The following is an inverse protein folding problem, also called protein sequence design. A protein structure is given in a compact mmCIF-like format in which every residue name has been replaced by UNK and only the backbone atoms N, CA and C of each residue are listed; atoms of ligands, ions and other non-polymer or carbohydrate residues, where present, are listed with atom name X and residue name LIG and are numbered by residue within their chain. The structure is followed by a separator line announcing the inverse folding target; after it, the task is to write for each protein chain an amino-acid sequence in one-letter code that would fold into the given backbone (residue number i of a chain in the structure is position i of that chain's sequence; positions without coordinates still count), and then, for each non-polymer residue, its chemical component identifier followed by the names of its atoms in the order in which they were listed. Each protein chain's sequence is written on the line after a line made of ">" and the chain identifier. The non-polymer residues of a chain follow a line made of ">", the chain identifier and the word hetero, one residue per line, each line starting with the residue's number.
data_IF_813207789054
#
_entry.id   IF_813207789054
#
_cell.length_a   1.000
_cell.length_b   1.000
_cell.length_c   1.000
_cell.angle_alpha   90.00
_cell.angle_beta   90.00
_cell.angle_gamma   90.00
#
_symmetry.space_group_name_H-M   'P 1'
#
loop_
_entity.id
_entity.type
_entity.pdbx_description
1 polymer ?
#
# COMPACT_ATOMS: atom_id res chain seq x y z
N UNK A 1 1.07 -1.72 -2.95
CA UNK A 1 -0.48 -1.41 -3.26
C UNK A 1 -1.00 -2.78 -4.13
N UNK A 2 -1.51 -3.85 -3.73
CA UNK A 2 -2.22 -5.10 -4.53
C UNK A 2 -3.39 -4.56 -4.59
N UNK A 3 -3.59 -3.86 -5.96
CA UNK A 3 -4.67 -3.77 -6.13
C UNK A 3 -5.13 -5.03 -7.25
N UNK A 4 -6.00 -5.96 -6.65
CA UNK A 4 -6.48 -6.84 -7.25
C UNK A 4 -7.83 -6.03 -8.11
N UNK A 5 -7.68 -5.57 -9.44
CA UNK A 5 -8.57 -5.19 -10.29
C UNK A 5 -8.73 -6.38 -11.32
N UNK A 6 -9.50 -7.06 -11.06
CA UNK A 6 -9.90 -8.66 -12.20
C UNK A 6 -10.84 -7.43 -13.19
N UNK A 7 -10.95 -7.72 -14.30
CA UNK A 7 -11.33 -6.64 -15.43
C UNK A 7 -12.58 -7.07 -15.66
N UNK A 8 -13.18 -8.57 -15.16
CA UNK A 8 -14.36 -9.39 -15.26
C UNK A 8 -14.96 -9.09 -14.19
N UNK A 9 -14.21 -8.68 -12.82
CA UNK A 9 -14.90 -8.80 -11.55
C UNK A 9 -15.08 -7.51 -10.90
N UNK A 10 -16.36 -7.11 -10.82
CA UNK A 10 -16.27 -5.77 -9.75
C UNK A 10 -16.19 -5.91 -8.40
N UNK A 11 -14.90 -6.90 -8.29
CA UNK A 11 -14.72 -6.71 -6.41
C UNK A 11 -13.67 -5.58 -6.45
N UNK A 12 -13.65 -4.96 -5.62
CA UNK A 12 -13.49 -3.72 -5.18
C UNK A 12 -12.86 -4.31 -3.70
N UNK A 13 -11.95 -5.04 -3.28
CA UNK A 13 -11.94 -5.31 -1.99
C UNK A 13 -10.09 -4.98 -2.19
N UNK A 14 -9.45 -3.95 -1.48
CA UNK A 14 -8.46 -3.18 -1.22
C UNK A 14 -7.57 -4.04 0.18
N UNK A 15 -6.52 -4.60 0.08
CA UNK A 15 -5.46 -4.85 1.39
C UNK A 15 -4.18 -3.88 1.00
N UNK A 16 -3.92 -3.42 2.17
CA UNK A 16 -3.16 -1.91 2.48
C UNK A 16 -2.00 -2.56 3.63
N UNK A 17 -0.90 -2.74 3.59
CA UNK A 17 0.01 -2.68 4.37
C UNK A 17 -0.48 -0.84 5.33
N UNK A 18 -0.60 -0.99 6.46
CA UNK A 18 -1.02 -0.01 7.14
C UNK A 18 0.73 0.66 8.03
N UNK A 19 1.73 -0.20 7.88
CA UNK A 19 2.69 -0.11 8.67
C UNK A 19 3.61 0.73 8.17
N UNK A 20 3.91 1.05 6.45
CA UNK A 20 4.29 2.08 5.38
C UNK A 20 4.00 3.34 5.20
N UNK A 21 3.82 4.04 4.71
CA UNK A 21 2.81 5.17 4.44
C UNK A 21 2.12 5.30 5.18
N UNK A 22 0.98 4.56 5.64
CA UNK A 22 -0.53 5.24 6.36
C UNK A 22 0.22 5.48 7.86
N UNK A 23 1.18 4.19 8.21
CA UNK A 23 1.79 4.72 9.53
C UNK A 23 2.96 5.72 9.57
N UNK A 24 4.00 5.14 8.77
CA UNK A 24 4.87 5.99 8.83
C UNK A 24 6.15 6.08 9.50
N UNK A 25 6.67 5.41 10.42
CA UNK A 25 6.96 5.34 11.50
C UNK A 25 8.11 4.01 11.83
N UNK A 26 7.62 2.96 10.83
CA UNK A 26 8.79 2.02 10.92
C UNK A 26 8.07 1.33 12.36
N UNK A 27 8.06 1.85 13.70
CA UNK A 27 7.84 1.60 14.87
C UNK A 27 5.86 0.56 15.45
N UNK A 28 5.21 0.76 13.95
CA UNK A 28 4.18 -0.14 14.46
C UNK A 28 3.50 -1.36 12.99
N UNK A 29 3.79 -2.14 13.06
CA UNK A 29 3.05 -2.68 12.09
C UNK A 29 1.47 -2.91 11.66
N UNK A 30 1.06 -3.31 10.77
CA UNK A 30 -0.75 -2.92 10.62
C UNK A 30 -0.73 -3.45 9.03
N UNK A 31 -2.13 -4.02 9.04
CA UNK A 31 -3.01 -3.82 8.03
C UNK A 31 -4.40 -3.27 7.75
N UNK A 32 -4.54 -2.69 6.29
CA UNK A 32 -6.10 -2.29 6.16
C UNK A 32 -6.86 -3.04 5.20
N UNK A 33 -8.04 -4.08 5.51
CA UNK A 33 -8.82 -4.32 4.40
C UNK A 33 -10.23 -3.37 3.66
N UNK A 34 -10.15 -2.71 2.99
CA UNK A 34 -11.37 -1.64 2.87
C UNK A 34 -12.06 -2.70 1.57
N UNK A 35 -13.07 -2.67 2.15
CA UNK A 35 -14.43 -2.88 1.19
C UNK A 35 -15.27 -1.94 0.40
N UNK A 36 -15.28 -1.59 -0.40
CA UNK A 36 -16.13 -0.55 -1.12
C UNK A 36 -17.51 -0.64 -1.14
N UNK A 37 -18.07 -2.11 -0.76
CA UNK A 37 -19.28 -2.72 -0.68
C UNK A 37 -20.54 -2.13 -2.13
N UNK A 38 -19.66 -3.24 -2.65
CA UNK A 38 -20.62 -2.75 -4.29
C UNK A 38 -20.60 -4.00 -4.47
N UNK A 39 -19.37 -4.85 -4.40
CA UNK A 39 -20.17 -6.96 -4.66
C UNK A 39 -20.83 -7.33 -4.25
N UNK A 40 -21.78 -7.97 -5.32
CA UNK A 40 -23.05 -8.66 -4.78
C UNK A 40 -22.45 -10.44 -4.46
N UNK A 41 -22.40 -10.35 -2.91
CA UNK A 41 -21.48 -11.62 -2.79
C UNK A 41 -23.00 -12.37 -2.65
N UNK A 42 -23.97 -12.30 -3.04
CA UNK A 42 -25.54 -13.06 -3.41
C UNK A 42 -25.37 -13.76 -4.98
N UNK A 43 -24.41 -13.67 -5.24
CA UNK A 43 -24.61 -14.05 -7.18
C UNK A 43 -24.13 -15.34 -7.12
N UNK A 44 -24.63 -16.12 -5.85
CA UNK A 44 -24.45 -17.65 -6.56
C UNK A 44 -23.50 -18.38 -6.22
N UNK A 45 -22.13 -17.69 -5.95
CA UNK A 45 -20.50 -18.34 -5.65
C UNK A 45 -19.97 -18.12 -4.58
N UNK A 46 -20.73 -17.46 -3.35
CA UNK A 46 -20.59 -17.26 -2.15
C UNK A 46 -20.97 -17.46 -1.78
N UNK A 47 -21.57 -18.95 -1.57
CA UNK A 47 -22.70 -19.91 -0.27
C UNK A 47 -22.52 -19.36 1.14
N UNK A 48 -21.22 -19.00 1.49
CA UNK A 48 -20.94 -18.65 2.90
C UNK A 48 -21.40 -17.11 3.45
N UNK A 49 -21.85 -16.22 2.51
CA UNK A 49 -22.63 -15.20 2.52
C UNK A 49 -24.24 -15.96 2.44
N UNK A 50 -24.69 -16.58 1.88
CA UNK A 50 -26.08 -17.01 1.26
C UNK A 50 -26.65 -17.88 2.43
N UNK A 51 -25.53 -18.61 3.22
CA UNK A 51 -26.25 -20.25 3.65
C UNK A 51 -26.04 -19.26 5.17
N UNK A 52 -27.26 -20.17 6.04
CA UNK A 52 -26.99 -20.12 7.76
C UNK A 52 -25.59 -20.05 8.02
N UNK A 53 -25.09 -19.53 8.90
CA UNK A 53 -23.80 -19.53 9.29
C UNK A 53 -23.66 -20.50 10.70
N UNK A 54 -23.61 -21.30 11.10
CA UNK A 54 -23.15 -22.09 12.22
C UNK A 54 -23.02 -21.40 13.43
N UNK A 55 -21.49 -20.99 13.24
CA UNK A 55 -20.73 -20.05 14.32
C UNK A 55 -21.88 -18.81 15.13
N UNK A 56 -22.89 -18.32 14.09
CA UNK A 56 -23.15 -17.54 14.36
C UNK A 56 -25.12 -17.41 14.64
N UNK A 57 -25.26 -18.72 15.16
CA UNK A 57 -26.51 -19.15 15.39
C UNK A 57 -27.84 -19.33 14.23
N UNK A 58 -26.90 -19.51 12.94
CA UNK A 58 -28.02 -19.53 11.89
C UNK A 58 -28.15 -18.15 10.81
N UNK A 59 -26.93 -17.14 11.71
CA UNK A 59 -27.09 -15.93 10.35
C UNK A 59 -26.87 -16.21 9.13
N UNK A 60 -27.48 -15.53 8.24
CA UNK A 60 -27.08 -15.02 7.36
C UNK A 60 -26.96 -13.79 6.52
N UNK A 61 -25.48 -13.46 6.55
CA UNK A 61 -24.69 -12.37 6.17
C UNK A 61 -24.49 -11.50 5.32
N UNK A 62 -25.63 -11.69 3.89
CA UNK A 62 -25.85 -11.17 2.94
C UNK A 62 -27.26 -10.44 3.40
N UNK A 63 -28.11 -11.41 3.93
CA UNK A 63 -29.66 -11.40 4.34
C UNK A 63 -29.46 -10.05 5.34
N UNK A 64 -28.80 -9.97 6.34
CA UNK A 64 -28.94 -9.40 7.27
C UNK A 64 -27.91 -8.02 7.03
N UNK A 65 -26.42 -8.01 6.23
CA UNK A 65 -25.59 -6.80 5.68
C UNK A 65 -25.75 -6.40 4.93
N UNK A 66 -26.19 -7.15 3.99
CA UNK A 66 -26.19 -7.02 2.55
C UNK A 66 -24.66 -6.84 1.71
N UNK A 67 -24.67 -5.49 1.32
CA UNK A 67 -23.22 -5.12 0.60
C UNK A 67 -21.99 -5.11 1.33
N UNK A 68 -22.63 -4.62 2.96
CA UNK A 68 -20.82 -4.95 4.14
C UNK A 68 -21.01 -5.88 4.23
N UNK A 69 -21.29 -7.35 4.26
CA UNK A 69 -21.30 -8.93 4.57
C UNK A 69 -20.07 -8.94 4.41
N UNK A 70 -19.53 -8.78 3.94
CA UNK A 70 -17.90 -8.91 3.51
C UNK A 70 -17.11 -8.31 4.77
N UNK A 71 -16.90 -6.87 4.82
CA UNK A 71 -17.07 -6.60 6.15
C UNK A 71 -16.59 -7.26 7.51
N UNK A 72 -17.91 -7.04 7.46
CA UNK A 72 -19.09 -7.91 8.81
C UNK A 72 -18.05 -9.18 8.75
N UNK A 73 -18.46 -10.51 8.12
CA UNK A 73 -17.78 -11.11 8.00
C UNK A 73 -16.46 -11.98 8.45
N UNK A 74 -15.44 -10.78 7.64
CA UNK A 74 -14.26 -10.84 7.87
C UNK A 74 -13.49 -10.16 9.02
N UNK A 75 -14.13 -9.34 9.52
CA UNK A 75 -14.39 -8.86 11.25
C UNK A 75 -14.85 -10.20 12.04
N UNK A 76 -15.93 -10.33 12.06
CA UNK A 76 -16.37 -11.19 12.73
C UNK A 76 -15.91 -12.61 12.75
N UNK A 77 -15.11 -13.47 11.60
CA UNK A 77 -14.62 -14.76 11.86
C UNK A 77 -13.21 -14.94 11.87
N UNK A 78 -12.48 -13.72 10.95
CA UNK A 78 -10.99 -13.64 11.36
C UNK A 78 -10.80 -13.12 12.34
N UNK A 79 -11.21 -11.73 12.91
CA UNK A 79 -10.54 -11.45 14.17
C UNK A 79 -10.88 -12.13 14.95
N UNK A 80 -11.75 -12.42 15.19
CA UNK A 80 -12.31 -13.92 16.60
C UNK A 80 -11.70 -14.87 16.51
N UNK A 81 -11.18 -15.43 14.97
CA UNK A 81 -10.82 -16.74 15.05
C UNK A 81 -9.15 -17.34 15.07
N UNK A 82 -7.94 -16.09 14.30
CA UNK A 82 -7.00 -15.95 14.32
C UNK A 82 -6.44 -14.64 14.98
N UNK A 83 -7.26 -13.68 15.55
CA UNK A 83 -6.63 -12.56 16.14
C UNK A 83 -5.72 -12.08 15.60
N UNK A 84 -5.64 -11.33 14.72
CA UNK A 84 -5.13 -10.16 13.82
C UNK A 84 -5.29 -9.08 14.25
N UNK A 85 -5.13 -8.90 15.41
CA UNK A 85 -5.58 -7.46 16.05
C UNK A 85 -4.82 -6.72 16.17
N UNK A 86 -4.98 -5.05 15.60
CA UNK A 86 -4.32 -4.52 15.62
C UNK A 86 -4.40 -3.14 17.17
N UNK A 87 -3.14 -2.83 17.43
CA UNK A 87 -2.72 -2.42 19.18
C UNK A 87 -2.98 -0.99 18.98
N UNK A 88 -4.16 -0.36 19.71
CA UNK A 88 -5.07 0.55 20.09
C UNK A 88 -4.24 1.45 20.05
N UNK A 89 -2.78 1.65 20.14
CA UNK A 89 -1.64 3.10 20.19
C UNK A 89 -1.94 3.04 18.68
N UNK A 90 -2.27 2.69 17.73
CA UNK A 90 -1.72 2.89 16.18
C UNK A 90 -1.87 4.44 16.03
N UNK A 91 -0.82 5.32 15.74
CA UNK A 91 -0.75 6.71 15.07
C UNK A 91 -0.55 6.76 13.63
N UNK A 92 -1.35 7.54 12.90
CA UNK A 92 -1.72 7.84 11.24
C UNK A 92 -1.13 9.29 11.37
N UNK A 93 0.03 9.47 10.73
CA UNK A 93 0.74 10.78 10.14
C UNK A 93 0.43 10.98 8.67
N UNK A 94 0.09 12.36 8.17
CA UNK A 94 0.05 12.51 6.91
C UNK A 94 1.27 13.58 6.60
N UNK A 95 2.12 12.94 5.63
CA UNK A 95 3.38 13.29 5.27
C UNK A 95 3.76 14.31 4.06
N UNK A 96 4.56 14.57 4.10
CA UNK A 96 5.01 15.73 2.87
C UNK A 96 6.02 14.75 1.98
N UNK A 97 6.10 13.73 2.05
CA UNK A 97 7.17 13.04 1.09
C UNK A 97 6.77 12.86 -0.40
N UNK A 98 5.21 13.29 -0.79
CA UNK A 98 4.86 13.74 -2.34
C UNK A 98 5.81 14.49 -2.60
N UNK A 99 5.90 15.65 -2.13
CA UNK A 99 6.55 17.13 -2.76
C UNK A 99 7.97 16.72 -2.83
N UNK A 100 8.38 15.85 -1.67
CA UNK A 100 9.63 16.05 -1.33
C UNK A 100 10.25 15.16 -2.47
N UNK A 101 9.90 14.36 -2.76
CA UNK A 101 9.93 13.11 -3.91
C UNK A 101 9.76 13.86 -5.46
N UNK A 102 8.72 14.74 -5.55
CA UNK A 102 8.80 15.12 -6.74
C UNK A 102 10.37 15.91 -7.07
N UNK A 103 10.21 17.11 -5.97
CA UNK A 103 11.78 17.79 -6.03
C UNK A 103 13.04 17.26 -6.26
N UNK A 104 12.97 15.86 -5.36
CA UNK A 104 14.37 15.19 -5.73
C UNK A 104 14.04 14.61 -7.45
N UNK A 105 13.36 14.07 -7.68
CA UNK A 105 12.99 13.78 -8.94
C UNK A 105 13.19 15.06 -10.51
N UNK A 106 13.22 15.73 -9.88
CA UNK A 106 13.39 17.24 -11.04
C UNK A 106 15.05 17.57 -11.10
N UNK A 107 15.66 17.35 -9.62
CA UNK A 107 16.88 17.09 -9.09
C UNK A 107 17.64 16.71 -9.88
N UNK A 108 17.56 14.93 -10.06
CA UNK A 108 17.87 13.67 -10.52
C UNK A 108 17.96 14.13 -11.92
N UNK A 109 16.83 14.47 -12.32
CA UNK A 109 16.91 15.02 -14.01
C UNK A 109 17.97 15.84 -14.73
N UNK A 110 18.23 17.54 -13.90
CA UNK A 110 19.14 18.18 -13.80
C UNK A 110 20.42 17.45 -13.79
N UNK A 111 20.77 16.57 -13.83
CA UNK A 111 22.07 16.02 -13.70
C UNK A 111 22.56 14.77 -14.32
N UNK A 112 23.94 15.03 -15.03
CA UNK A 112 24.47 14.48 -16.13
C UNK A 112 25.42 13.31 -15.71
N UNK A 113 25.01 12.87 -14.37
CA UNK A 113 25.86 11.65 -13.45
C UNK A 113 24.74 11.08 -13.46
N UNK A 114 23.24 10.87 -13.71
CA UNK A 114 22.32 10.50 -13.74
C UNK A 114 22.01 9.64 -15.22
N UNK A 115 21.82 8.45 -15.26
CA UNK A 115 21.28 7.66 -16.59
C UNK A 115 19.87 7.85 -16.83
N UNK A 116 19.41 7.54 -15.91
CA UNK A 116 18.03 7.40 -15.60
C UNK A 116 16.93 7.39 -14.87
N UNK A 117 15.96 7.76 -14.36
CA UNK A 117 15.37 7.76 -13.21
C UNK A 117 13.75 7.25 -13.15
N UNK A 118 12.90 6.90 -12.24
CA UNK A 118 11.21 6.20 -12.29
C UNK A 118 11.14 6.54 -10.91
N UNK A 119 9.72 7.16 -10.93
CA UNK A 119 8.89 7.39 -9.60
C UNK A 119 8.11 6.14 -10.32
N UNK A 120 7.93 5.56 -8.37
CA UNK A 120 6.69 4.57 -9.33
C UNK A 120 5.02 5.32 -9.34
N UNK A 121 3.95 4.94 -10.21
CA UNK A 121 2.82 5.38 -10.20
C UNK A 121 3.31 6.43 -11.19
N UNK A 122 4.08 7.28 -11.90
CA UNK A 122 4.43 8.14 -12.53
C UNK A 122 4.17 8.27 -13.80
N UNK A 123 2.96 7.18 -14.28
CA UNK A 123 2.50 7.27 -15.64
C UNK A 123 2.23 8.46 -15.74
N UNK A 124 2.71 9.72 -16.80
CA UNK A 124 2.06 10.92 -16.81
C UNK A 124 0.35 10.81 -17.58
N UNK A 125 -0.07 9.84 -17.94
CA UNK A 125 -1.79 9.67 -18.13
C UNK A 125 -2.73 9.42 -17.23
N UNK A 126 -1.96 8.81 -15.94
CA UNK A 126 -2.63 8.45 -14.86
C UNK A 126 -2.95 9.49 -13.44
N UNK A 127 -1.27 10.70 -13.63
CA UNK A 127 -1.30 11.54 -12.89
C UNK A 127 -2.34 12.96 -12.96
N UNK A 128 -2.97 12.93 -14.34
CA UNK A 128 -4.22 13.87 -14.63
C UNK A 128 -5.29 13.01 -13.75
N UNK A 129 -5.87 12.22 -14.10
CA UNK A 129 -6.95 11.54 -13.47
C UNK A 129 -7.00 11.23 -11.89
N UNK A 130 -5.65 11.57 -11.50
CA UNK A 130 -5.51 11.22 -9.75
C UNK A 130 -5.95 12.44 -8.79
N UNK A 131 -6.51 12.42 -7.64
CA UNK A 131 -6.38 13.52 -6.92
C UNK A 131 -5.10 14.10 -6.63
N UNK A 132 -4.85 15.76 -6.88
CA UNK A 132 -3.47 16.05 -6.69
C UNK A 132 -3.33 15.89 -5.26
N UNK A 133 -2.03 15.68 -5.10
CA UNK A 133 -0.89 14.83 -4.45
C UNK A 133 -0.80 13.29 -3.91
N UNK A 134 -1.54 12.55 -4.70
CA UNK A 134 -1.63 11.31 -4.62
C UNK A 134 -0.63 10.68 -5.64
N UNK A 135 0.71 10.60 -5.48
CA UNK A 135 1.58 10.03 -6.20
C UNK A 135 2.59 8.74 -5.56
N UNK A 136 3.28 7.74 -5.93
CA UNK A 136 4.38 7.11 -5.29
C UNK A 136 5.37 7.73 -5.06
N UNK A 137 5.82 7.34 -3.74
CA UNK A 137 6.95 8.43 -2.84
C UNK A 137 8.31 7.62 -3.05
N UNK A 138 8.64 6.28 -4.20
CA UNK A 138 9.66 5.60 -3.94
C UNK A 138 9.99 5.84 -5.24
N UNK A 139 11.61 6.26 -5.30
CA UNK A 139 12.64 6.68 -6.88
C UNK A 139 13.08 5.48 -6.82
N UNK A 140 13.58 5.49 -8.05
CA UNK A 140 14.94 4.58 -8.24
C UNK A 140 15.65 5.12 -9.55
N UNK A 141 16.66 5.22 -9.71
CA UNK A 141 17.48 5.92 -10.39
C UNK A 141 19.11 5.00 -11.20
N UNK A 142 19.58 5.08 -12.23
CA UNK A 142 20.53 4.58 -12.13
C UNK A 142 21.66 5.57 -12.36
N UNK A 143 22.92 5.49 -12.05
CA UNK A 143 24.03 6.41 -11.69
C UNK A 143 24.58 5.99 -13.00
N UNK A 144 26.01 6.57 -13.30
CA UNK A 144 26.95 6.33 -14.30
C UNK A 144 28.20 5.79 -14.14
N UNK A 145 28.39 4.74 -14.25
CA UNK A 145 29.09 3.87 -13.96
C UNK A 145 29.00 2.64 -13.76
N UNK A 146 29.74 1.48 -13.12
CA UNK A 146 29.37 0.50 -12.60
C UNK A 146 28.62 -0.01 -10.92
N UNK A 147 28.11 -1.34 -10.24
CA UNK A 147 27.78 -0.87 -9.10
C UNK A 147 28.56 -0.84 -8.40
N UNK A 148 30.06 -0.81 -8.36
CA UNK A 148 30.55 -0.08 -6.91
C UNK A 148 30.11 1.42 -7.11
N UNK A 149 30.14 2.19 -7.88
CA UNK A 149 30.21 3.10 -8.15
C UNK A 149 28.70 3.62 -7.23
N UNK A 150 27.49 2.57 -7.76
CA UNK A 150 26.58 2.45 -6.86
C UNK A 150 26.55 2.22 -5.25
N UNK A 151 27.13 1.20 -5.18
CA UNK A 151 27.71 0.65 -3.46
C UNK A 151 28.00 2.17 -2.66
N UNK A 152 29.11 2.91 -3.51
CA UNK A 152 29.93 4.03 -3.26
C UNK A 152 29.29 5.21 -3.02
N UNK A 153 28.48 5.37 -3.65
CA UNK A 153 27.22 6.61 -3.38
C UNK A 153 26.04 6.03 -2.66
N UNK A 154 25.87 5.18 -1.85
CA UNK A 154 25.17 4.68 -0.41
C UNK A 154 25.92 5.02 0.51
N UNK A 155 26.86 3.88 0.60
CA UNK A 155 28.00 4.64 1.54
C UNK A 155 28.33 5.74 1.90
N UNK A 156 28.06 6.96 0.76
CA UNK A 156 28.87 8.10 1.43
C UNK A 156 27.65 8.58 1.67
N UNK A 157 26.39 8.33 1.84
CA UNK A 157 25.28 9.40 2.17
C UNK A 157 24.95 9.34 3.87
N UNK A 158 25.39 10.21 4.85
CA UNK A 158 25.46 10.42 6.18
C UNK A 158 23.91 10.46 6.61
N UNK A 159 22.65 11.57 6.32
CA UNK A 159 21.33 11.23 6.37
C UNK A 159 20.36 10.52 5.79
N UNK A 160 20.42 9.55 4.82
CA UNK A 160 20.07 9.11 4.49
C UNK A 160 20.34 7.59 5.29
N UNK A 161 19.20 6.33 5.66
CA UNK A 161 19.21 5.15 5.57
C UNK A 161 19.43 4.02 4.97
N UNK A 162 20.42 3.45 5.06
CA UNK A 162 20.57 1.64 4.15
C UNK A 162 19.67 0.80 4.77
N UNK A 163 18.83 0.27 4.47
CA UNK A 163 17.36 -0.47 4.75
C UNK A 163 16.42 -0.94 3.73
N UNK A 164 16.33 -2.16 3.62
CA UNK A 164 14.88 -2.53 2.74
C UNK A 164 13.55 -2.60 3.45
N UNK A 165 13.76 -1.03 3.61
CA UNK A 165 11.88 -1.12 4.02
C UNK A 165 11.65 0.56 3.28
N UNK A 166 10.33 0.41 3.10
CA UNK A 166 9.78 1.40 2.42
C UNK A 166 8.53 2.38 3.13
N UNK A 167 8.17 3.47 2.89
CA UNK A 167 7.01 4.31 3.58
C UNK A 167 7.50 4.61 5.22
N UNK A 168 8.63 5.01 5.10
CA UNK A 168 9.06 5.37 6.38
C UNK A 168 9.41 7.26 6.71
N UNK A 169 9.12 7.24 7.75
CA UNK A 169 9.22 9.20 7.71
C UNK A 169 10.95 9.85 7.29
N UNK A 170 11.99 8.51 7.93
CA UNK A 170 13.47 8.97 7.08
C UNK A 170 13.34 8.55 5.41
N UNK A 171 14.50 9.57 5.22
CA UNK A 171 14.91 8.98 3.29
C UNK A 171 15.50 7.43 3.92
N UNK A 172 15.30 6.29 2.71
CA UNK A 172 16.01 4.90 2.93
C UNK A 172 16.40 5.12 1.36
N UNK A 173 17.50 4.15 1.39
CA UNK A 173 18.03 3.64 0.23
C UNK A 173 18.50 2.28 0.35
N UNK A 174 18.47 1.68 -0.86
CA UNK A 174 18.89 0.41 -1.39
C UNK A 174 19.63 0.16 -2.71
N UNK A 175 20.22 -0.74 -2.90
CA UNK A 175 21.23 -1.18 -4.19
C UNK A 175 21.10 -2.43 -4.00
N UNK A 176 19.69 -2.82 -5.06
CA UNK A 176 19.59 -4.27 -4.85
C UNK A 176 20.61 -5.17 -5.80
N UNK A 177 21.41 -4.50 -6.60
CA UNK A 177 22.49 -5.35 -7.39
C UNK A 177 24.07 -5.16 -7.48
#
# INVERSE_FOLDING_TARGET
>A
MVILRYPFVNLYVHSLSATKWIGGHRTTIGGVVIDEGKFPWNNGRFLIFTNKNPDYYGLIYWETFGYNAFTIKTRSKITRNIGPCQNPFYQYKVHRQVENALELARWLESRDDILWFHIQDLNHILIMKMPKNIYGMDLTFGVKGDANVGATLIDTLQLVSYLAYVGDEKTLVMHPA
#
